data_IF_896891968851
#
_entry.id   IF_896891968851
#
_cell.length_a   1.000
_cell.length_b   1.000
_cell.length_c   1.000
_cell.angle_alpha   90.00
_cell.angle_beta   90.00
_cell.angle_gamma   90.00
#
_symmetry.space_group_name_H-M   'P 1'
#
loop_
_entity.id
_entity.type
_entity.pdbx_description
1 polymer ?
#
# COMPACT_ATOMS: atom_id res chain seq x y z
N UNK A 1 36.47 30.38 14.34
CA UNK A 1 35.06 29.89 13.66
C UNK A 1 34.51 29.29 12.73
N UNK A 2 35.42 28.97 11.68
CA UNK A 2 35.18 27.60 10.51
C UNK A 2 34.69 26.23 10.98
N UNK A 3 34.97 25.94 12.35
CA UNK A 3 34.85 24.57 12.70
C UNK A 3 33.11 24.28 12.92
N UNK A 4 32.94 25.02 14.08
CA UNK A 4 31.48 25.16 14.46
C UNK A 4 30.49 25.33 13.04
N UNK A 5 31.03 25.87 11.89
CA UNK A 5 29.50 25.97 10.97
C UNK A 5 29.77 24.97 10.31
N UNK A 6 30.94 23.75 10.08
CA UNK A 6 31.09 22.70 9.46
C UNK A 6 30.63 21.69 10.26
N UNK A 7 30.42 21.57 11.81
CA UNK A 7 30.05 20.51 12.68
C UNK A 7 28.42 20.54 12.78
N UNK A 8 27.89 21.77 12.44
CA UNK A 8 26.43 22.36 12.23
C UNK A 8 25.89 21.54 10.91
N UNK A 9 26.71 22.14 9.39
CA UNK A 9 25.94 21.38 8.55
C UNK A 9 26.09 19.63 8.43
N UNK A 10 27.10 19.23 9.31
CA UNK A 10 27.18 17.84 9.68
C UNK A 10 25.72 17.22 10.49
N UNK A 11 25.74 17.99 11.45
CA UNK A 11 24.49 17.51 11.94
C UNK A 11 22.78 17.90 11.42
N UNK A 12 23.18 18.60 10.67
CA UNK A 12 21.52 19.35 9.79
C UNK A 12 21.92 17.57 8.48
N UNK A 13 22.77 17.64 7.81
CA UNK A 13 22.87 16.49 6.96
C UNK A 13 22.26 15.13 7.51
N UNK A 14 22.89 14.66 8.60
CA UNK A 14 22.37 13.49 9.38
C UNK A 14 20.83 13.85 9.90
N UNK A 15 20.44 15.02 10.35
CA UNK A 15 18.92 14.62 10.86
C UNK A 15 18.27 14.48 9.34
N UNK A 16 18.15 15.29 8.13
CA UNK A 16 17.82 15.03 6.84
C UNK A 16 17.96 13.40 6.77
N UNK A 17 19.05 12.74 6.97
CA UNK A 17 19.35 11.07 6.33
C UNK A 17 17.96 10.29 7.55
N UNK A 18 17.88 11.35 9.04
CA UNK A 18 17.02 10.64 9.83
C UNK A 18 15.83 10.37 9.46
N UNK A 19 15.46 11.66 9.00
CA UNK A 19 14.02 11.89 8.35
C UNK A 19 13.77 10.81 7.27
N UNK A 20 14.35 10.93 6.55
CA UNK A 20 14.12 10.19 5.18
C UNK A 20 14.36 8.31 5.14
N UNK A 21 14.65 8.30 6.28
CA UNK A 21 14.42 6.60 7.11
C UNK A 21 13.17 6.46 7.71
N UNK A 22 12.01 6.56 6.63
CA UNK A 22 11.00 5.58 7.42
C UNK A 22 11.65 4.24 8.02
N UNK A 23 10.96 3.97 9.32
CA UNK A 23 11.76 3.06 9.69
C UNK A 23 10.22 2.08 9.06
N UNK A 24 11.09 0.99 8.43
CA UNK A 24 10.29 -0.12 7.56
C UNK A 24 9.66 -1.03 9.11
N UNK A 25 9.06 -0.64 9.64
CA UNK A 25 8.32 -1.68 10.62
C UNK A 25 8.02 -2.50 9.83
N UNK A 26 8.87 -4.06 9.70
CA UNK A 26 8.24 -5.16 9.07
C UNK A 26 7.94 -5.70 10.63
N UNK A 27 6.79 -5.08 11.05
CA UNK A 27 5.90 -6.11 11.70
C UNK A 27 5.69 -7.53 10.31
N UNK A 28 6.50 -8.66 11.09
CA UNK A 28 5.75 -9.76 10.62
C UNK A 28 4.77 -10.25 10.79
N UNK A 29 3.57 -9.69 10.12
CA UNK A 29 1.76 -10.70 10.02
C UNK A 29 1.17 -11.21 9.04
N UNK A 30 2.26 -11.55 8.32
CA UNK A 30 2.01 -12.70 7.11
C UNK A 30 2.08 -13.95 7.37
N UNK A 31 1.11 -14.15 8.08
CA UNK A 31 0.68 -15.79 8.39
C UNK A 31 1.03 -16.84 7.30
N UNK A 32 1.90 -17.78 7.28
CA UNK A 32 2.37 -18.87 6.29
C UNK A 32 1.55 -20.02 6.63
N UNK A 33 -0.16 -20.12 5.99
CA UNK A 33 -0.61 -21.46 6.40
C UNK A 33 -0.53 -21.97 5.46
N UNK A 34 0.07 -23.38 5.86
CA UNK A 34 0.49 -24.36 4.07
C UNK A 34 1.16 -24.25 3.11
N UNK A 35 1.19 -24.12 1.96
CA UNK A 35 1.49 -23.61 0.68
C UNK A 35 1.10 -22.36 0.39
N UNK A 36 0.15 -21.51 1.27
CA UNK A 36 -0.35 -20.13 0.50
C UNK A 36 0.39 -18.88 1.97
N UNK A 37 -0.08 -18.10 0.78
CA UNK A 37 0.56 -16.43 2.03
C UNK A 37 -0.91 -15.96 2.54
N UNK A 38 -0.95 -15.77 4.05
CA UNK A 38 -2.34 -14.86 4.03
C UNK A 38 -1.90 -13.74 4.68
N UNK A 39 -2.43 -13.05 4.40
CA UNK A 39 -2.91 -11.31 5.26
C UNK A 39 -3.80 -11.29 5.35
N UNK A 40 -3.46 -10.32 6.74
CA UNK A 40 -5.04 -9.75 7.63
C UNK A 40 -5.43 -8.47 6.86
N UNK A 41 -6.88 -8.57 6.81
CA UNK A 41 -7.72 -7.31 6.55
C UNK A 41 -6.45 -6.28 6.95
N UNK A 42 -5.99 -6.28 8.25
CA UNK A 42 -5.81 -4.92 8.89
C UNK A 42 -4.28 -4.29 8.18
N UNK A 43 -3.91 -5.08 7.56
CA UNK A 43 -2.73 -5.03 6.25
C UNK A 43 -2.84 -3.79 5.43
N UNK A 44 -4.10 -3.82 5.02
CA UNK A 44 -4.62 -3.26 3.61
C UNK A 44 -4.16 -1.67 3.95
N UNK A 45 -3.76 -0.77 3.14
CA UNK A 45 -3.69 0.57 3.23
C UNK A 45 -4.93 1.16 2.37
N UNK A 46 -5.70 1.98 3.17
CA UNK A 46 -6.56 2.52 2.86
C UNK A 46 -6.35 3.37 1.86
N UNK A 47 -6.40 3.49 0.37
CA UNK A 47 -6.17 4.08 -0.53
C UNK A 47 -7.10 5.90 -0.64
N UNK A 48 -8.16 5.19 -0.60
CA UNK A 48 -9.38 5.91 -0.89
C UNK A 48 -10.60 5.64 0.38
N UNK A 49 -11.14 6.46 0.96
CA UNK A 49 -12.52 5.99 2.14
C UNK A 49 -13.46 7.07 1.98
N UNK A 50 -14.50 6.96 1.62
CA UNK A 50 -15.80 7.96 1.25
C UNK A 50 -16.94 7.25 1.61
N UNK A 51 -18.17 7.92 1.91
CA UNK A 51 -19.20 7.71 1.78
C UNK A 51 -19.91 6.99 0.91
N UNK A 52 -19.14 6.61 0.05
CA UNK A 52 -20.35 5.84 -1.59
C UNK A 52 -19.34 4.38 -1.24
N UNK A 53 -17.88 4.53 -0.98
CA UNK A 53 -17.47 3.18 -0.55
C UNK A 53 -15.87 3.27 -0.32
N UNK A 54 -15.02 2.65 -0.11
CA UNK A 54 -13.59 2.22 -0.08
C UNK A 54 -12.81 1.52 -1.21
N UNK A 55 -11.65 2.22 -1.26
CA UNK A 55 -10.15 1.05 -2.24
C UNK A 55 -8.82 0.93 -1.18
N UNK A 56 -9.09 -0.11 -0.68
CA UNK A 56 -7.51 -0.91 -0.12
C UNK A 56 -6.92 -1.36 -0.65
N UNK A 57 -5.18 -1.56 -0.28
CA UNK A 57 -4.53 -2.43 -1.30
C UNK A 57 -3.55 -3.00 -0.42
N UNK A 58 -3.05 -3.70 -0.81
CA UNK A 58 -1.19 -4.49 -0.27
C UNK A 58 -1.02 -4.96 -0.82
N UNK A 59 0.53 -4.86 -0.88
CA UNK A 59 1.43 -5.32 -1.75
C UNK A 59 1.78 -6.70 -0.99
N UNK A 60 2.26 -8.16 -1.80
CA UNK A 60 2.46 -9.15 -1.38
C UNK A 60 3.70 -9.84 -2.14
N UNK A 61 4.53 -10.19 -1.15
CA UNK A 61 6.03 -10.78 -2.10
C UNK A 61 6.20 -11.97 -1.83
N UNK A 62 6.17 -13.08 -2.89
CA UNK A 62 6.20 -14.76 -2.77
C UNK A 62 7.65 -15.33 -2.58
N UNK A 63 7.62 -16.50 -2.28
CA UNK A 63 9.02 -16.82 -1.86
C UNK A 63 9.82 -16.63 -3.21
N UNK A 64 9.28 -16.53 -4.20
CA UNK A 64 9.86 -16.52 -6.00
C UNK A 64 10.50 -15.00 -6.17
N UNK A 65 10.23 -14.16 -4.40
CA UNK A 65 10.50 -12.72 -4.66
C UNK A 65 9.40 -12.32 -5.81
N UNK A 66 8.13 -13.17 -6.37
CA UNK A 66 7.82 -12.09 -7.53
C UNK A 66 6.61 -11.28 -6.03
N UNK A 67 6.22 -9.76 -6.70
CA UNK A 67 5.10 -8.54 -6.38
C UNK A 67 4.05 -9.14 -6.92
N UNK A 68 3.02 -9.02 -5.65
CA UNK A 68 1.40 -9.29 -6.42
C UNK A 68 0.36 -7.99 -5.62
N UNK A 69 0.30 -7.20 -6.16
CA UNK A 69 -0.34 -5.63 -6.10
C UNK A 69 -1.96 -6.45 -5.89
N UNK A 70 -2.17 -6.31 -4.47
CA UNK A 70 -3.64 -6.25 -4.41
C UNK A 70 -4.68 -5.46 -3.99
N UNK A 71 -5.58 -4.96 -4.80
CA UNK A 71 -6.40 -4.30 -4.51
C UNK A 71 -7.98 -4.42 -4.05
N UNK A 72 -8.48 -3.86 -3.47
CA UNK A 72 -9.87 -4.19 -3.19
C UNK A 72 -10.91 -3.26 -2.71
N UNK A 73 -11.68 -3.39 -3.86
CA UNK A 73 -13.16 -2.19 -4.09
C UNK A 73 -13.88 -2.43 -3.62
N UNK A 74 -15.00 -1.84 -2.81
CA UNK A 74 -16.23 -1.60 -2.18
C UNK A 74 -16.71 -0.72 -2.65
N UNK A 75 -17.74 -0.81 -2.94
CA UNK A 75 -19.02 0.33 -3.99
C UNK A 75 -19.69 0.52 -2.53
N UNK A 76 -20.73 1.81 -1.81
CA UNK A 76 -22.37 1.65 -1.94
C UNK A 76 -22.91 1.18 -3.24
N UNK A 77 -24.21 0.58 -2.84
CA UNK A 77 -25.18 0.69 -4.26
C UNK A 77 -25.83 2.74 -4.55
N UNK A 78 -25.86 2.04 -6.01
CA UNK A 78 -25.86 3.24 -7.10
C UNK A 78 -24.69 3.79 -6.90
N UNK A 79 -23.52 3.87 -6.42
CA UNK A 79 -21.94 4.57 -6.75
C UNK A 79 -21.76 4.40 -7.51
N UNK A 80 -20.53 5.16 -8.28
CA UNK A 80 -20.48 4.93 -9.48
C UNK A 80 -18.22 5.14 -8.91
N UNK A 81 -17.47 4.38 -9.78
CA UNK A 81 -16.60 4.20 -9.83
C UNK A 81 -15.71 5.02 -10.98
N UNK A 82 -15.50 6.26 -10.78
CA UNK A 82 -14.72 7.15 -12.02
C UNK A 82 -13.79 6.46 -12.68
N UNK A 83 -13.71 6.52 -14.07
CA UNK A 83 -12.64 6.03 -15.28
C UNK A 83 -11.38 6.45 -14.49
N UNK A 84 -10.68 5.36 -14.61
CA UNK A 84 -8.71 5.81 -14.03
C UNK A 84 -8.34 5.03 -14.99
N UNK A 85 -6.93 5.53 -15.44
CA UNK A 85 -6.09 5.21 -16.11
C UNK A 85 -4.79 4.29 -15.20
N UNK A 86 -5.04 3.21 -15.18
CA UNK A 86 -4.16 2.02 -14.36
C UNK A 86 -2.67 1.90 -14.86
N UNK A 87 -1.79 2.06 -14.26
CA UNK A 87 -0.47 1.74 -14.93
C UNK A 87 -0.10 0.73 -14.90
N UNK A 88 -1.25 -0.38 -14.66
CA UNK A 88 -0.53 -2.08 -14.83
C UNK A 88 -1.35 -2.62 -14.83
N UNK A 89 -1.38 -4.00 -16.04
CA UNK A 89 -2.22 -4.90 -16.09
C UNK A 89 -3.52 -5.36 -14.57
N UNK A 90 -4.72 -5.48 -14.76
CA UNK A 90 -5.41 -5.70 -13.86
C UNK A 90 -6.34 -6.97 -13.90
N UNK A 91 -6.84 -7.56 -13.22
CA UNK A 91 -7.55 -8.68 -13.24
C UNK A 91 -8.24 -8.26 -12.18
N UNK A 92 -10.18 -8.30 -12.61
CA UNK A 92 -10.86 -8.19 -11.79
C UNK A 92 -11.34 -9.44 -11.26
N UNK A 93 -11.67 -9.48 -10.17
CA UNK A 93 -12.86 -10.56 -9.25
C UNK A 93 -14.06 -10.03 -8.65
N UNK A 94 -14.70 -10.34 -8.81
CA UNK A 94 -16.07 -10.26 -8.26
C UNK A 94 -16.37 -10.78 -7.02
N UNK A 95 -16.13 -10.10 -5.54
CA UNK A 95 -16.63 -11.39 -4.95
C UNK A 95 -17.84 -11.07 -4.30
N UNK A 96 -18.87 -10.05 -4.64
CA UNK A 96 -20.22 -9.84 -4.43
C UNK A 96 -20.74 -8.82 -4.90
N UNK A 97 -22.33 -9.02 -5.64
CA UNK A 97 -22.74 -8.09 -6.33
C UNK A 97 -22.49 -8.24 -7.73
N UNK A 98 -22.85 -7.60 -8.44
CA UNK A 98 -22.66 -7.04 -10.35
C UNK A 98 -22.86 -6.02 -10.40
N UNK A 99 -21.49 -5.90 -11.09
CA UNK A 99 -20.20 -4.63 -11.43
C UNK A 99 -20.65 -4.28 -12.95
N UNK A 100 -21.49 -3.35 -13.41
CA UNK A 100 -21.78 -2.77 -14.50
C UNK A 100 -20.47 -2.26 -15.15
N UNK A 101 -19.48 -3.21 -15.92
CA UNK A 101 -18.50 -2.20 -16.83
C UNK A 101 -19.03 -2.08 -18.24
N UNK A 102 -19.48 -0.42 -18.22
CA UNK A 102 -19.86 -0.38 -19.38
C UNK A 102 -18.53 0.70 -20.25
#
# INVERSE_FOLDING_TARGET
>A
MKKYSQLSLLLLFLLVVVSSSSPNVEEEDVLRVGKGLVVKKSRRKSLVSTEFGEISAVDIKDENGVSYHLQFITLEPNSLFLPVLLHADMVFYVQTGTLLCA
#
